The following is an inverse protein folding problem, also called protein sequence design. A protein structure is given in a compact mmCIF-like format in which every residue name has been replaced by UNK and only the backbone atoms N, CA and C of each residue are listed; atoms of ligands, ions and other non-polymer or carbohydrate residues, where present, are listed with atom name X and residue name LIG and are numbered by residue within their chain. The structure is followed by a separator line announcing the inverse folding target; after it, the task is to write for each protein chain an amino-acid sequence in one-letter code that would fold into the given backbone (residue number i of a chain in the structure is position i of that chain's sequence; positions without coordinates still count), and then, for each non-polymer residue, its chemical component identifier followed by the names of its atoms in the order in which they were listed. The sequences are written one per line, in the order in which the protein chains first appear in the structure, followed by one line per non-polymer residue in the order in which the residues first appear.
data_IF_076024441880
#
_entry.id   IF_076024441880
#
_cell.length_a   1.000
_cell.length_b   1.000
_cell.length_c   1.000
_cell.angle_alpha   90.00
_cell.angle_beta   90.00
_cell.angle_gamma   90.00
#
_symmetry.space_group_name_H-M   'P 1'
#
loop_
_entity.id
_entity.type
_entity.pdbx_description
1 polymer ?
#
# COMPACT_ATOMS: atom_id res chain seq x y z
N UNK A 1 -29.42 15.68 20.17
CA UNK A 1 -29.90 14.14 19.64
C UNK A 1 -28.91 13.76 19.11
N UNK A 2 -28.10 14.00 18.11
CA UNK A 2 -26.87 13.93 17.30
C UNK A 2 -25.95 13.24 18.04
N UNK A 3 -25.84 13.80 19.13
CA UNK A 3 -24.41 12.70 20.04
C UNK A 3 -25.08 11.35 20.65
N UNK A 4 -26.22 11.15 20.48
CA UNK A 4 -27.08 10.11 21.03
C UNK A 4 -26.80 8.85 19.94
N UNK A 5 -27.26 9.11 18.61
CA UNK A 5 -27.11 8.32 17.62
C UNK A 5 -25.53 8.09 17.36
N UNK A 6 -24.29 9.20 17.44
CA UNK A 6 -22.86 8.62 17.42
C UNK A 6 -22.28 7.48 18.47
N UNK A 7 -22.94 7.64 19.98
CA UNK A 7 -22.63 7.10 20.80
C UNK A 7 -23.25 5.53 20.25
N UNK A 8 -24.63 5.19 19.79
CA UNK A 8 -25.20 4.41 19.69
C UNK A 8 -24.09 3.70 18.01
N UNK A 9 -23.45 4.33 17.25
CA UNK A 9 -23.06 3.89 16.19
C UNK A 9 -21.67 3.14 16.41
N UNK A 10 -20.65 3.97 17.60
CA UNK A 10 -19.72 3.97 17.91
C UNK A 10 -19.56 2.19 18.74
N UNK A 11 -20.91 2.61 19.59
CA UNK A 11 -20.93 1.34 20.64
C UNK A 11 -21.01 0.05 19.34
N UNK A 12 -21.90 -0.19 18.45
CA UNK A 12 -22.44 -1.54 17.66
C UNK A 12 -20.98 -1.58 16.85
N UNK A 13 -20.13 -0.03 16.26
CA UNK A 13 -18.45 -0.89 16.31
C UNK A 13 -17.87 -1.56 16.90
N UNK A 14 -17.82 -0.92 17.97
CA UNK A 14 -17.02 -1.31 19.17
C UNK A 14 -17.26 -3.12 19.27
N UNK A 15 -18.95 -3.48 19.27
CA UNK A 15 -19.15 -4.62 19.31
C UNK A 15 -18.80 -5.21 18.27
N UNK A 16 -18.65 -5.51 17.22
CA UNK A 16 -18.50 -5.67 15.96
C UNK A 16 -17.07 -5.92 15.90
N UNK A 17 -15.93 -5.04 16.06
CA UNK A 17 -14.85 -5.52 16.36
C UNK A 17 -14.70 -6.30 17.43
N UNK A 18 -14.94 -6.94 18.54
CA UNK A 18 -14.70 -7.29 19.54
C UNK A 18 -15.14 -9.14 18.79
N UNK A 19 -15.78 -9.14 17.91
CA UNK A 19 -16.29 -10.43 17.23
C UNK A 19 -14.95 -11.02 16.61
N UNK A 20 -14.92 -12.09 17.13
CA UNK A 20 -14.02 -13.26 16.24
C UNK A 20 -14.06 -13.11 14.66
N UNK A 21 -15.68 -13.57 14.60
CA UNK A 21 -16.14 -14.43 13.73
C UNK A 21 -15.42 -13.54 12.26
N UNK A 22 -15.17 -12.26 12.31
CA UNK A 22 -14.70 -11.72 11.31
C UNK A 22 -13.28 -11.15 10.65
N UNK A 23 -12.70 -11.81 11.89
CA UNK A 23 -11.26 -10.76 12.65
C UNK A 23 -10.38 -11.63 11.06
N UNK A 24 -10.05 -13.04 10.82
CA UNK A 24 -9.86 -13.78 9.97
C UNK A 24 -9.57 -13.08 8.58
N UNK A 25 -11.43 -12.88 8.56
CA UNK A 25 -11.57 -12.30 6.86
C UNK A 25 -11.15 -10.75 6.47
N UNK A 26 -11.30 -9.87 7.62
CA UNK A 26 -10.90 -8.63 7.57
C UNK A 26 -9.35 -8.06 7.46
N UNK A 27 -8.15 -8.96 8.32
CA UNK A 27 -7.33 -9.08 7.81
C UNK A 27 -6.71 -9.59 6.82
N UNK A 28 -7.12 -10.81 5.95
CA UNK A 28 -6.59 -11.38 4.55
C UNK A 28 -7.14 -9.97 3.39
N UNK A 29 -8.49 -9.49 3.96
CA UNK A 29 -8.62 -8.05 2.99
C UNK A 29 -7.57 -7.12 3.20
N UNK A 30 -7.52 -6.54 4.28
CA UNK A 30 -6.33 -5.58 4.56
C UNK A 30 -4.72 -6.29 4.10
N UNK A 31 -4.54 -7.35 4.27
CA UNK A 31 -3.51 -7.58 3.71
C UNK A 31 -3.38 -7.63 2.28
N UNK A 32 -4.38 -8.35 1.94
CA UNK A 32 -4.04 -7.87 0.15
C UNK A 32 -4.07 -6.59 -0.26
N UNK A 33 -5.12 -5.96 0.45
CA UNK A 33 -4.81 -4.62 0.09
C UNK A 33 -3.24 -3.59 0.35
N UNK A 34 -2.86 -3.86 1.50
CA UNK A 34 -1.42 -3.41 1.52
C UNK A 34 -0.66 -4.00 0.45
N UNK A 35 -0.68 -5.49 0.27
CA UNK A 35 -0.12 -6.24 -0.59
C UNK A 35 -0.15 -5.16 -2.49
N UNK A 36 -1.25 -5.00 -2.81
CA UNK A 36 -1.60 -4.67 -3.96
C UNK A 36 -1.23 -2.84 -3.59
N UNK A 37 -1.41 -2.17 -2.96
CA UNK A 37 -0.89 -1.13 -2.84
C UNK A 37 0.95 -0.81 -2.84
N UNK A 38 1.30 -1.66 -2.50
CA UNK A 38 3.32 -1.86 -2.19
C UNK A 38 3.14 -1.96 -3.33
N UNK A 39 2.84 -3.07 -4.39
CA UNK A 39 2.89 -3.45 -6.01
C UNK A 39 2.77 -2.06 -6.53
N UNK A 40 1.93 -1.23 -6.28
CA UNK A 40 1.52 -0.12 -7.14
C UNK A 40 3.11 0.43 -6.97
N UNK A 41 3.28 0.83 -5.73
CA UNK A 41 4.57 1.77 -5.35
C UNK A 41 5.78 1.74 -5.96
N UNK A 42 6.06 0.12 -6.04
CA UNK A 42 7.46 -0.65 -6.77
C UNK A 42 6.96 -0.19 -8.14
N UNK A 43 5.94 -0.30 -8.58
CA UNK A 43 5.44 -0.31 -10.53
C UNK A 43 5.93 1.13 -10.62
N UNK A 44 5.23 2.05 -9.67
CA UNK A 44 6.27 3.61 -10.17
C UNK A 44 7.14 3.60 -9.79
N UNK A 45 8.01 2.94 -9.10
CA UNK A 45 9.58 3.25 -8.62
C UNK A 45 10.37 2.84 -9.79
N UNK A 46 10.17 1.35 -10.34
CA UNK A 46 10.67 0.72 -11.07
C UNK A 46 10.14 1.73 -12.71
N UNK A 47 9.28 1.99 -12.87
CA UNK A 47 8.93 2.45 -14.40
C UNK A 47 9.24 4.20 -14.51
N UNK A 48 9.75 4.70 -13.76
CA UNK A 48 9.94 6.28 -13.43
C UNK A 48 11.34 6.77 -13.78
N UNK A 49 11.42 7.57 -14.28
CA UNK A 49 12.03 8.17 -15.48
C UNK A 49 13.76 8.24 -14.92
N UNK A 50 13.36 8.28 -13.59
CA UNK A 50 14.95 8.23 -12.81
C UNK A 50 15.52 7.12 -12.47
N UNK A 51 14.74 5.86 -12.12
CA UNK A 51 15.67 4.43 -12.82
C UNK A 51 15.91 4.24 -14.05
N UNK A 52 15.23 4.51 -15.25
CA UNK A 52 15.72 4.23 -16.66
C UNK A 52 16.80 5.37 -16.99
N UNK A 53 16.76 6.51 -16.20
CA UNK A 53 17.75 7.65 -16.48
C UNK A 53 19.22 6.97 -16.01
N UNK A 54 19.33 6.35 -14.64
CA UNK A 54 20.14 5.88 -14.20
C UNK A 54 20.80 4.92 -14.66
N UNK A 55 20.09 3.90 -15.23
CA UNK A 55 20.53 3.17 -15.67
C UNK A 55 21.04 2.79 -17.28
N UNK A 56 20.83 3.59 -17.94
CA UNK A 56 21.43 4.28 -19.08
C UNK A 56 22.59 5.31 -18.76
N UNK A 57 22.55 6.10 -17.84
CA UNK A 57 23.63 6.97 -17.58
C UNK A 57 25.01 5.94 -16.94
N UNK A 58 24.55 4.87 -16.71
CA UNK A 58 25.59 3.58 -15.94
C UNK A 58 26.29 3.18 -17.32
N UNK A 59 25.36 2.90 -17.95
CA UNK A 59 25.98 1.63 -19.58
C UNK A 59 26.68 3.01 -20.37
N UNK A 60 25.84 3.98 -20.52
CA UNK A 60 26.87 5.36 -21.20
C UNK A 60 28.41 5.57 -20.44
N UNK A 61 28.44 5.38 -19.16
CA UNK A 61 29.78 5.80 -18.53
C UNK A 61 30.88 4.64 -18.87
N UNK A 62 30.23 3.05 -18.65
CA UNK A 62 30.56 2.29 -19.44
C UNK A 62 31.34 2.32 -20.15
N UNK A 63 30.46 2.59 -21.72
CA UNK A 63 30.93 2.35 -22.91
C UNK A 63 31.78 3.32 -23.01
N UNK A 64 31.94 4.62 -22.46
CA UNK A 64 32.58 5.93 -22.61
C UNK A 64 33.75 5.14 -21.78
N UNK A 65 34.21 4.32 -21.09
CA UNK A 65 35.49 4.16 -20.70
C UNK A 65 35.96 3.36 -21.74
N UNK A 66 35.24 2.98 -22.73
CA UNK A 66 35.95 2.05 -23.76
C UNK A 66 36.53 2.73 -24.70
N UNK A 67 37.22 3.15 -24.70
CA UNK A 67 38.55 4.03 -25.69
C UNK A 67 39.89 4.70 -24.72
#
# INVERSE_FOLDING_TARGET
MWSRMFRGVQARIMTAATGDDGMSTAEYAIGTIAAAAFGAVLYTVVTGDSIVSALTGIIDKALATSV
#
